data_IF_397595098091
#
_entry.id   IF_397595098091
#
_cell.length_a   1.000
_cell.length_b   1.000
_cell.length_c   1.000
_cell.angle_alpha   90.00
_cell.angle_beta   90.00
_cell.angle_gamma   90.00
#
_symmetry.space_group_name_H-M   'P 1'
#
loop_
_entity.id
_entity.type
_entity.pdbx_description
1 polymer ?
#
# COMPACT_ATOMS: atom_id res chain seq x y z
N UNK A 1 -11.03 4.77 5.18
CA UNK A 1 -10.90 4.41 3.61
C UNK A 1 -11.89 4.72 2.74
N UNK A 2 -13.41 4.86 3.04
CA UNK A 2 -14.35 5.11 2.39
C UNK A 2 -15.06 6.43 1.93
N UNK A 3 -14.58 7.31 2.69
CA UNK A 3 -14.37 8.96 1.98
C UNK A 3 -13.23 9.27 1.01
N UNK A 4 -12.65 8.78 1.28
CA UNK A 4 -11.32 8.64 -0.21
C UNK A 4 -11.98 7.58 -1.31
N UNK A 5 -12.34 7.03 -1.22
CA UNK A 5 -12.75 5.88 -2.51
C UNK A 5 -14.12 6.47 -3.01
N UNK A 6 -15.21 7.44 -2.27
CA UNK A 6 -16.45 7.95 -2.71
C UNK A 6 -15.46 9.33 -3.36
N UNK A 7 -14.60 10.31 -2.91
CA UNK A 7 -14.34 11.18 -3.47
C UNK A 7 -13.38 11.19 -4.94
N UNK A 8 -12.66 9.85 -5.14
CA UNK A 8 -12.08 9.65 -5.95
C UNK A 8 -12.78 9.21 -6.93
N UNK A 9 -13.87 8.22 -6.67
CA UNK A 9 -15.21 7.96 -7.68
C UNK A 9 -16.28 9.01 -8.30
N UNK A 10 -16.49 9.90 -7.20
CA UNK A 10 -17.21 11.55 -7.92
C UNK A 10 -16.36 12.28 -8.82
N UNK A 11 -14.81 12.63 -8.31
CA UNK A 11 -14.42 13.32 -9.03
C UNK A 11 -14.04 13.33 -10.29
N UNK A 12 -14.01 12.07 -10.94
CA UNK A 12 -13.41 11.54 -12.14
C UNK A 12 -12.43 12.20 -12.66
N UNK A 13 -11.84 12.24 -12.16
CA UNK A 13 -9.94 12.67 -11.80
C UNK A 13 -9.04 11.51 -12.06
N UNK A 14 -8.19 11.47 -12.75
CA UNK A 14 -7.26 10.52 -12.72
C UNK A 14 -5.96 11.02 -12.20
N UNK A 15 -6.38 11.27 -10.97
CA UNK A 15 -5.19 11.99 -9.95
C UNK A 15 -4.36 10.78 -9.23
N UNK A 16 -2.81 10.93 -8.81
CA UNK A 16 -2.26 9.51 -8.12
C UNK A 16 -2.53 9.77 -6.54
N UNK A 17 -2.72 8.51 -6.29
CA UNK A 17 -3.48 8.79 -4.62
C UNK A 17 -1.77 7.94 -3.26
N UNK A 18 -1.77 8.84 -2.54
CA UNK A 18 -0.74 8.12 -1.77
C UNK A 18 -1.20 7.94 -0.62
N UNK A 19 -1.07 6.76 -0.05
CA UNK A 19 -1.18 5.96 1.25
C UNK A 19 -0.22 5.82 2.64
N UNK A 20 0.12 6.49 2.78
CA UNK A 20 0.94 6.44 4.16
C UNK A 20 0.12 5.58 5.33
N UNK A 21 1.21 4.69 5.68
CA UNK A 21 0.42 3.61 6.92
C UNK A 21 -1.03 3.32 6.89
N UNK A 22 -1.36 2.35 5.66
CA UNK A 22 -2.53 2.12 5.05
C UNK A 22 -3.08 1.57 5.73
N UNK A 23 -2.78 0.87 7.15
CA UNK A 23 -3.95 -0.38 7.74
C UNK A 23 -3.58 0.11 9.33
N UNK A 24 -2.58 1.09 9.87
CA UNK A 24 -2.70 1.38 11.30
C UNK A 24 -2.90 0.20 12.15
N UNK A 25 -3.82 1.15 13.23
CA UNK A 25 -4.29 -0.25 14.39
C UNK A 25 -5.53 -0.77 13.25
N UNK A 26 -5.79 -0.95 12.08
CA UNK A 26 -6.75 -1.83 12.04
C UNK A 26 -6.39 -3.73 12.08
N UNK A 27 -7.54 -4.22 12.53
CA UNK A 27 -7.59 -5.42 12.35
C UNK A 27 -7.24 -6.16 11.16
N UNK A 28 -7.15 -7.93 11.62
CA UNK A 28 -6.76 -8.33 10.09
C UNK A 28 -8.49 -8.75 9.18
N UNK A 29 -9.47 -8.86 10.01
CA UNK A 29 -10.55 -8.98 8.81
C UNK A 29 -10.52 -7.73 7.90
N UNK A 30 -10.88 -6.69 8.72
CA UNK A 30 -10.83 -5.60 8.17
C UNK A 30 -9.76 -5.10 7.54
N UNK A 31 -8.62 -5.11 7.51
CA UNK A 31 -7.18 -5.67 6.62
C UNK A 31 -7.81 -5.75 5.52
N UNK A 32 -7.97 -6.83 5.47
CA UNK A 32 -8.48 -7.80 4.01
C UNK A 32 -9.55 -6.89 2.92
N UNK A 33 -10.56 -6.58 3.74
CA UNK A 33 -11.90 -5.90 3.20
C UNK A 33 -11.56 -4.81 2.82
N UNK A 34 -10.20 -3.60 3.42
CA UNK A 34 -9.52 -2.69 2.94
C UNK A 34 -9.17 -3.27 1.42
N UNK A 35 -7.78 -4.09 1.67
CA UNK A 35 -7.44 -4.69 0.02
C UNK A 35 -8.42 -4.92 -0.85
N UNK A 36 -9.36 -5.79 -0.61
CA UNK A 36 -10.20 -5.88 -1.36
C UNK A 36 -11.04 -4.80 -2.22
N UNK A 37 -11.81 -4.01 -1.27
CA UNK A 37 -12.65 -2.75 -1.68
C UNK A 37 -11.63 -1.78 -1.70
N UNK A 38 -10.85 -1.25 -1.39
CA UNK A 38 -10.08 -0.12 -1.74
C UNK A 38 -8.69 -0.09 -2.71
N UNK A 39 -7.95 -1.23 -2.39
CA UNK A 39 -6.79 -1.14 -3.21
C UNK A 39 -6.99 -1.72 -4.59
N UNK A 40 -7.88 -2.88 -4.90
CA UNK A 40 -8.23 -3.55 -5.86
C UNK A 40 -9.18 -2.87 -6.62
N UNK A 41 -9.87 -1.55 -6.08
CA UNK A 41 -11.57 -1.31 -6.81
C UNK A 41 -10.52 -0.08 -7.58
N UNK A 42 -9.75 0.73 -7.30
CA UNK A 42 -9.28 1.79 -7.66
C UNK A 42 -8.79 1.80 -8.71
N UNK A 43 -9.23 2.17 -10.30
CA UNK A 43 -8.30 2.44 -11.41
C UNK A 43 -7.62 3.75 -11.62
N UNK A 44 -6.99 4.47 -10.81
CA UNK A 44 -6.11 5.05 -10.03
C UNK A 44 -4.55 4.77 -9.89
N UNK A 45 -3.65 5.61 -10.87
CA UNK A 45 -2.33 4.83 -9.82
C UNK A 45 -2.40 4.91 -8.60
N UNK A 46 -1.78 4.13 -7.91
CA UNK A 46 -1.69 4.25 -6.06
C UNK A 46 -0.57 3.72 -5.66
N UNK A 47 0.06 4.66 -4.61
CA UNK A 47 1.72 4.63 -4.02
C UNK A 47 1.36 4.50 -2.60
N UNK A 48 1.66 3.22 -2.09
CA UNK A 48 1.56 2.60 -0.78
C UNK A 48 2.81 2.79 -0.26
N UNK A 49 2.82 3.54 0.97
CA UNK A 49 3.96 3.28 2.15
C UNK A 49 3.41 2.90 3.34
N UNK A 50 4.20 1.90 3.60
CA UNK A 50 3.60 0.87 4.71
C UNK A 50 5.30 0.69 5.16
N UNK A 51 5.07 -0.10 6.40
CA UNK A 51 6.02 -0.60 7.32
C UNK A 51 5.59 -2.39 6.75
N UNK A 52 6.85 -2.87 7.32
CA UNK A 52 7.42 -4.08 7.16
C UNK A 52 5.98 -4.93 8.45
N UNK A 53 5.10 -4.12 9.27
CA UNK A 53 4.12 -4.93 10.29
C UNK A 53 2.94 -4.86 9.46
N UNK A 54 2.39 -3.77 8.46
CA UNK A 54 1.22 -3.85 7.85
C UNK A 54 1.44 -4.73 7.01
N UNK A 55 1.60 -4.81 5.52
CA UNK A 55 1.77 -5.57 4.61
C UNK A 55 2.85 -6.67 4.40
N UNK A 56 2.52 -7.54 4.94
CA UNK A 56 3.39 -8.74 5.12
C UNK A 56 2.86 -9.93 4.66
N UNK A 57 3.29 -11.03 4.34
CA UNK A 57 2.46 -12.36 4.04
C UNK A 57 1.47 -12.31 3.02
N UNK A 58 0.41 -12.89 3.61
CA UNK A 58 -1.18 -13.28 2.58
C UNK A 58 -1.56 -11.80 2.30
N UNK A 59 -1.33 -10.20 3.12
CA UNK A 59 -1.81 -9.21 2.62
C UNK A 59 -0.90 -8.46 1.50
N UNK A 60 0.70 -8.97 1.24
CA UNK A 60 0.93 -8.88 0.18
C UNK A 60 0.47 -9.57 -1.54
N UNK A 61 0.28 -10.96 -0.88
CA UNK A 61 0.03 -11.78 -2.05
C UNK A 61 -1.37 -11.56 -2.70
N UNK A 62 -2.31 -11.07 -1.91
CA UNK A 62 -3.42 -10.57 -2.39
C UNK A 62 -3.34 -9.24 -3.33
N UNK A 63 -2.58 -8.17 -3.11
CA UNK A 63 -1.97 -7.16 -4.03
C UNK A 63 -1.50 -7.10 -4.68
N UNK A 64 -0.46 -8.62 -5.07
CA UNK A 64 0.76 -8.98 -6.05
C UNK A 64 -0.10 -8.94 -7.43
N UNK A 65 -0.79 -9.36 -8.00
CA UNK A 65 -1.55 -9.17 -9.41
C UNK A 65 -1.92 -7.48 -9.72
N UNK A 66 -2.07 -7.05 -8.98
CA UNK A 66 -1.91 -4.96 -8.77
C UNK A 66 -0.87 -4.70 -8.81
N UNK A 67 0.41 -4.98 -8.64
CA UNK A 67 1.65 -4.29 -8.41
C UNK A 67 2.32 -4.64 -9.58
N UNK A 68 2.75 -2.69 -9.57
CA UNK A 68 3.57 -2.47 -10.83
C UNK A 68 5.49 -2.30 -10.42
N UNK A 69 5.92 -1.82 -9.40
CA UNK A 69 6.33 -1.61 -8.78
C UNK A 69 6.79 -1.77 -7.32
N UNK A 70 7.84 -2.18 -6.56
CA UNK A 70 7.81 -2.44 -5.55
C UNK A 70 9.53 -2.07 -5.03
N UNK A 71 9.36 -1.12 -3.60
CA UNK A 71 10.61 -0.35 -3.43
C UNK A 71 10.68 -0.52 -2.12
N UNK A 72 12.04 -1.26 -1.30
CA UNK A 72 12.22 -1.41 0.00
C UNK A 72 13.71 -0.25 0.50
N UNK A 73 13.24 0.52 1.30
CA UNK A 73 13.90 1.67 2.01
C UNK A 73 14.40 1.25 3.02
N UNK A 74 15.48 1.37 3.18
CA UNK A 74 16.68 1.22 4.62
C UNK A 74 17.41 1.78 4.93
N UNK A 75 17.60 2.49 6.33
CA UNK A 75 18.40 3.12 7.25
C UNK A 75 19.79 2.35 7.71
N UNK A 76 20.63 2.65 6.85
CA UNK A 76 22.03 1.70 6.72
C UNK A 76 22.80 2.58 7.68
N UNK A 77 22.63 3.72 7.35
CA UNK A 77 23.48 4.51 9.05
C UNK A 77 22.39 5.86 9.32
N UNK A 78 23.19 6.23 10.37
CA UNK A 78 21.85 7.50 10.74
C UNK A 78 22.03 8.59 10.08
N UNK A 79 20.85 9.08 9.31
CA UNK A 79 20.48 9.95 8.71
C UNK A 79 20.47 9.36 6.90
N UNK A 80 21.03 7.91 6.72
CA UNK A 80 21.28 7.38 4.76
C UNK A 80 19.77 7.14 5.38
N UNK A 81 19.16 7.15 3.88
CA UNK A 81 18.52 6.07 3.43
C UNK A 81 18.63 5.62 1.95
N UNK A 82 18.78 4.54 2.01
CA UNK A 82 19.49 3.37 0.34
C UNK A 82 17.97 3.36 0.37
N UNK A 83 17.85 3.16 -0.94
CA UNK A 83 16.51 2.47 -1.65
C UNK A 83 16.98 1.03 -3.00
N UNK A 84 16.16 0.42 -2.72
CA UNK A 84 16.39 -0.61 -3.14
C UNK A 84 15.14 -1.51 -4.34
N UNK A 85 15.10 -1.28 -5.46
CA UNK A 85 14.30 -1.48 -6.47
C UNK A 85 13.99 -2.59 -6.75
N UNK A 86 12.59 -3.10 -7.26
CA UNK A 86 11.84 -4.49 -6.86
C UNK A 86 12.08 -5.56 -5.77
N UNK A 87 12.71 -4.66 -4.38
CA UNK A 87 12.60 -5.30 -3.47
C UNK A 87 11.39 -5.42 -2.43
N UNK A 88 10.95 -5.87 -1.28
CA UNK A 88 9.46 -5.07 -0.54
C UNK A 88 10.24 -5.95 0.71
N UNK A 89 9.51 -5.99 1.67
CA UNK A 89 9.81 -6.30 2.90
C UNK A 89 9.59 -7.78 2.76
N UNK A 90 10.85 -8.91 3.58
CA UNK A 90 10.61 -9.83 3.65
C UNK A 90 9.90 -10.51 4.88
N UNK A 91 8.50 -10.16 5.05
CA UNK A 91 7.83 -10.47 6.60
C UNK A 91 6.96 -11.95 5.98
N UNK A 92 7.01 -12.57 7.31
CA UNK A 92 6.29 -13.42 7.37
C UNK A 92 4.89 -13.02 7.92
#
# INVERSE_FOLDING_TARGET
MSLYLALLKTSKRNIPFFVDTPFARIDSTNKMAIIDVFFKSIENQIFILSTDSEIYGKYKLLIDDKLNKTFLLKSTRYGVTEIFDNEYFEGE
#
